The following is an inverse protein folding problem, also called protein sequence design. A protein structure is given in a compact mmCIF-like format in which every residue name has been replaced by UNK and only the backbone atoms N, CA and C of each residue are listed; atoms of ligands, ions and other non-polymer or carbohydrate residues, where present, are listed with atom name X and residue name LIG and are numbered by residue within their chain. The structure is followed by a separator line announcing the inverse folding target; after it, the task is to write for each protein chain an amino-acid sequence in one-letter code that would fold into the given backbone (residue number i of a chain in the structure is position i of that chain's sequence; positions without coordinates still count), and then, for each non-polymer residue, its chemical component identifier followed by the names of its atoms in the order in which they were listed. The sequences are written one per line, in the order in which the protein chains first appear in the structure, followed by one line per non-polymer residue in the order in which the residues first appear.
data_IF_583182621431
#
_entry.id   IF_583182621431
#
_cell.length_a   1.000
_cell.length_b   1.000
_cell.length_c   1.000
_cell.angle_alpha   90.00
_cell.angle_beta   90.00
_cell.angle_gamma   90.00
#
_symmetry.space_group_name_H-M   'P 1'
#
loop_
_entity.id
_entity.type
_entity.pdbx_description
1 polymer ?
#
# COMPACT_ATOMS: atom_id res chain seq x y z
N UNK A 1 12.69 -35.32 -21.84
CA UNK A 1 11.49 -35.46 -20.62
C UNK A 1 10.90 -33.83 -19.56
N UNK A 2 10.77 -33.02 -20.39
CA UNK A 2 10.47 -31.55 -20.20
C UNK A 2 9.54 -31.69 -18.67
N UNK A 3 10.48 -31.65 -17.35
CA UNK A 3 9.59 -31.29 -16.17
C UNK A 3 9.59 -29.75 -16.63
N UNK A 4 7.98 -29.53 -16.07
CA UNK A 4 7.27 -28.10 -16.40
C UNK A 4 7.80 -27.58 -14.55
N UNK A 5 8.44 -26.38 -14.55
CA UNK A 5 8.79 -25.56 -13.26
C UNK A 5 7.42 -25.18 -12.35
N UNK A 6 7.01 -25.77 -11.70
CA UNK A 6 6.16 -25.12 -10.64
C UNK A 6 6.54 -23.85 -9.99
N UNK A 7 6.28 -23.07 -10.85
CA UNK A 7 6.54 -20.94 -10.34
C UNK A 7 5.94 -21.03 -9.01
N UNK A 8 5.41 -21.31 -8.29
CA UNK A 8 4.77 -20.88 -7.39
C UNK A 8 5.97 -21.61 -6.17
N UNK A 9 6.10 -22.61 -6.40
CA UNK A 9 6.62 -23.93 -5.02
C UNK A 9 7.92 -22.90 -5.47
N UNK A 10 8.61 -22.93 -6.34
CA UNK A 10 10.06 -22.01 -6.39
C UNK A 10 10.06 -20.36 -5.89
N UNK A 11 8.96 -20.16 -6.01
CA UNK A 11 8.51 -18.33 -5.55
C UNK A 11 8.88 -18.79 -3.94
N UNK A 12 7.79 -19.88 -3.39
CA UNK A 12 8.08 -20.02 -1.82
C UNK A 12 9.07 -20.82 -1.23
N UNK A 13 9.74 -20.87 -2.61
CA UNK A 13 11.19 -21.60 -1.52
C UNK A 13 12.49 -20.57 -1.61
N UNK A 14 12.37 -19.76 -2.65
CA UNK A 14 13.20 -18.56 -2.59
C UNK A 14 12.69 -17.64 -1.70
N UNK A 15 11.10 -17.15 -1.43
CA UNK A 15 11.09 -16.30 -0.86
C UNK A 15 11.34 -16.44 0.74
N UNK A 16 10.97 -17.96 1.41
CA UNK A 16 11.55 -18.58 2.64
C UNK A 16 12.40 -18.99 2.97
N UNK A 17 13.50 -18.36 1.93
CA UNK A 17 14.87 -18.66 1.94
C UNK A 17 15.50 -16.96 2.11
N UNK A 18 14.91 -16.14 1.87
CA UNK A 18 15.23 -15.16 2.23
C UNK A 18 15.88 -14.36 3.41
N UNK A 19 16.73 -13.92 3.72
CA UNK A 19 17.17 -13.21 5.27
C UNK A 19 15.79 -12.06 5.11
N UNK A 20 16.14 -11.17 4.03
CA UNK A 20 14.74 -9.87 3.87
C UNK A 20 13.84 -9.93 4.50
N UNK A 21 13.03 -11.26 3.66
CA UNK A 21 11.52 -11.79 3.92
C UNK A 21 11.51 -12.11 5.04
N UNK A 22 12.57 -12.74 6.13
CA UNK A 22 12.20 -13.61 7.46
C UNK A 22 12.41 -11.98 8.34
N UNK A 23 13.36 -10.97 7.74
CA UNK A 23 13.21 -10.02 8.80
C UNK A 23 11.90 -8.87 8.88
N UNK A 24 11.54 -9.35 7.46
CA UNK A 24 9.95 -8.51 7.09
C UNK A 24 8.92 -9.55 8.13
N UNK A 25 8.86 -10.69 8.33
CA UNK A 25 7.69 -11.51 8.69
C UNK A 25 7.86 -11.48 10.09
N UNK A 26 9.39 -10.84 11.02
CA UNK A 26 9.34 -10.83 12.08
C UNK A 26 9.43 -9.20 12.59
N UNK A 27 9.28 -8.27 11.89
CA UNK A 27 8.87 -7.14 12.67
C UNK A 27 8.95 -5.94 11.20
N UNK A 28 7.42 -5.96 10.71
CA UNK A 28 7.18 -5.68 9.31
C UNK A 28 7.22 -3.96 9.42
N UNK A 29 6.97 -3.64 11.42
CA UNK A 29 6.62 -2.16 10.50
C UNK A 29 8.37 -1.58 11.30
N UNK A 30 9.08 -2.25 11.90
CA UNK A 30 10.37 -1.48 11.83
C UNK A 30 11.39 -2.05 10.37
N UNK A 31 10.95 -2.50 9.28
CA UNK A 31 11.70 -2.83 8.20
C UNK A 31 10.80 -1.51 7.26
N UNK A 32 9.85 -1.06 7.37
CA UNK A 32 9.21 -0.21 6.89
C UNK A 32 9.04 1.56 7.16
N UNK A 33 9.86 1.49 8.35
CA UNK A 33 10.00 2.34 8.92
C UNK A 33 11.11 2.85 8.66
N UNK A 34 12.38 1.94 7.95
CA UNK A 34 13.53 2.59 7.98
C UNK A 34 13.53 3.02 6.40
N UNK A 35 12.59 2.53 5.58
CA UNK A 35 12.22 2.38 4.08
C UNK A 35 11.37 3.86 3.52
N UNK A 36 10.64 4.03 4.87
CA UNK A 36 9.24 4.95 3.94
C UNK A 36 9.62 6.13 3.83
N UNK A 37 11.18 7.04 4.43
CA UNK A 37 11.49 8.13 3.58
C UNK A 37 11.68 7.95 2.09
N UNK A 38 12.62 6.67 1.67
CA UNK A 38 12.92 6.63 0.49
C UNK A 38 11.94 6.17 -0.57
N UNK A 39 11.22 5.06 -0.02
CA UNK A 39 9.62 4.99 -0.78
C UNK A 39 8.64 6.34 -1.39
N UNK A 40 8.54 7.30 -0.19
CA UNK A 40 8.06 8.44 -0.46
C UNK A 40 8.76 9.15 -1.19
N UNK A 41 10.27 9.36 -0.96
CA UNK A 41 10.79 10.43 -2.61
C UNK A 41 10.64 9.55 -3.68
N UNK A 42 10.78 7.89 -4.43
CA UNK A 42 10.20 7.47 -5.40
C UNK A 42 8.95 7.04 -5.84
N UNK A 43 7.94 7.56 -5.12
CA UNK A 43 6.31 7.05 -5.03
C UNK A 43 6.29 8.66 -5.48
N UNK A 44 7.13 10.08 -5.02
CA UNK A 44 6.42 11.19 -5.22
C UNK A 44 6.12 11.98 -6.91
N UNK A 45 7.02 10.98 -8.04
CA UNK A 45 6.62 11.16 -9.53
C UNK A 45 5.67 10.39 -10.26
N UNK A 46 4.83 9.46 -9.70
CA UNK A 46 3.87 8.17 -10.05
C UNK A 46 2.56 8.91 -10.06
N UNK A 47 2.36 10.18 -10.36
CA UNK A 47 1.17 10.50 -10.49
C UNK A 47 0.30 9.93 -11.66
N UNK A 48 0.75 9.29 -13.02
CA UNK A 48 -0.24 8.65 -13.51
C UNK A 48 -0.05 7.56 -13.51
N UNK A 49 0.38 7.18 -12.72
CA UNK A 49 -0.08 5.22 -12.18
C UNK A 49 -0.70 5.27 -11.39
N UNK A 50 -0.95 6.90 -10.74
CA UNK A 50 -2.11 6.87 -9.21
C UNK A 50 -3.47 7.15 -10.04
N UNK A 51 -3.05 8.04 -10.74
CA UNK A 51 -4.42 8.05 -11.59
C UNK A 51 -5.14 7.13 -12.80
N UNK A 52 -4.33 6.65 -12.92
CA UNK A 52 -4.78 5.34 -13.67
C UNK A 52 -4.99 4.32 -12.70
N UNK A 53 -4.22 3.86 -11.57
CA UNK A 53 -5.20 3.29 -10.45
C UNK A 53 -6.49 3.52 -9.94
N UNK A 54 -6.37 4.76 -9.55
CA UNK A 54 -8.05 5.02 -9.09
C UNK A 54 -9.15 5.21 -10.65
N UNK A 55 -8.64 5.24 -11.81
CA UNK A 55 -9.43 5.31 -12.70
C UNK A 55 -10.35 3.31 -13.02
N UNK A 56 -9.26 2.77 -12.35
CA UNK A 56 -9.97 1.01 -12.81
C UNK A 56 -10.67 0.79 -11.23
N UNK A 57 -10.23 1.57 -10.13
CA UNK A 57 -10.75 1.47 -9.16
C UNK A 57 -12.47 2.56 -9.08
N UNK A 58 -12.62 2.39 -10.05
CA UNK A 58 -13.85 3.86 -10.51
C UNK A 58 -14.91 3.98 -9.18
N UNK A 59 -13.97 5.05 -8.13
CA UNK A 59 -14.90 4.89 -6.99
C UNK A 59 -16.11 5.41 -6.69
N UNK A 60 -17.00 5.27 -5.77
CA UNK A 60 -18.21 6.06 -5.91
C UNK A 60 -18.21 6.44 -4.74
N UNK A 61 -18.78 7.99 -4.80
CA UNK A 61 -18.97 8.88 -3.51
C UNK A 61 -19.60 8.72 -2.20
N UNK A 62 -20.56 6.94 -1.90
CA UNK A 62 -21.09 6.58 -1.40
C UNK A 62 -19.97 5.31 -0.75
N UNK A 63 -19.15 4.72 -0.87
CA UNK A 63 -18.53 3.73 -0.75
C UNK A 63 -17.05 4.09 0.01
N UNK A 64 -16.95 3.07 1.39
CA UNK A 64 -16.51 2.91 2.23
C UNK A 64 -15.39 1.98 1.91
N UNK A 65 -13.80 2.86 1.98
CA UNK A 65 -12.74 1.77 1.59
C UNK A 65 -11.87 1.53 2.63
N UNK A 66 -11.61 0.01 2.88
CA UNK A 66 -10.10 -0.15 3.30
C UNK A 66 -8.70 -0.43 2.89
N UNK A 67 -8.00 0.61 3.04
CA UNK A 67 -6.69 0.76 2.25
C UNK A 67 -5.21 0.17 3.30
N UNK A 68 -5.05 -1.22 2.83
CA UNK A 68 -4.06 -1.73 3.52
C UNK A 68 -2.90 -2.05 2.91
N UNK A 69 -1.75 -1.33 3.61
CA UNK A 69 -0.23 -1.39 3.27
C UNK A 69 -0.59 -0.02 3.09
N UNK A 70 -1.46 1.25 3.69
CA UNK A 70 -1.29 2.57 2.59
C UNK A 70 -0.01 3.32 2.47
N UNK A 71 0.84 2.90 3.56
CA UNK A 71 2.31 3.51 3.10
C UNK A 71 2.25 4.70 3.48
N UNK A 72 2.50 5.65 2.60
CA UNK A 72 2.27 6.79 3.06
C UNK A 72 0.87 7.79 2.13
N UNK A 73 0.38 7.09 2.15
CA UNK A 73 -1.17 7.52 1.36
C UNK A 73 -0.93 8.12 0.07
N UNK A 74 -0.45 7.70 -0.58
CA UNK A 74 -0.26 7.55 -2.50
C UNK A 74 -1.89 7.35 -2.87
N UNK A 75 -2.36 5.97 -2.52
CA UNK A 75 -3.88 5.79 -2.95
C UNK A 75 -4.90 6.57 -1.75
N UNK A 76 -4.74 6.35 -0.01
CA UNK A 76 -5.52 6.61 0.13
C UNK A 76 -6.22 8.22 0.74
N UNK A 77 -5.11 8.94 0.09
CA UNK A 77 -4.92 9.98 0.40
C UNK A 77 -6.18 11.07 -1.35
N UNK A 78 -6.03 10.37 -2.43
CA UNK A 78 -7.09 10.99 -3.23
C UNK A 78 -8.42 9.86 -3.64
N UNK A 79 -8.60 8.57 -2.87
CA UNK A 79 -9.37 7.86 -2.98
C UNK A 79 -10.52 8.45 -1.52
N UNK A 80 -9.22 9.39 -0.98
CA UNK A 80 -10.46 9.91 0.32
C UNK A 80 -11.02 11.53 -0.16
N UNK A 81 -11.16 11.87 -1.50
CA UNK A 81 -11.37 12.64 -2.12
C UNK A 81 -12.58 12.13 -3.17
N UNK A 82 -13.15 10.93 -3.11
CA UNK A 82 -14.09 10.52 -4.06
C UNK A 82 -14.71 9.70 -2.63
N UNK A 83 -14.57 8.57 -2.16
CA UNK A 83 -15.22 7.77 -1.46
C UNK A 83 -15.09 8.60 0.19
N UNK A 84 -16.61 8.16 0.82
CA UNK A 84 -17.58 8.50 1.98
C UNK A 84 -16.58 8.48 3.00
N UNK A 85 -16.00 7.13 3.23
CA UNK A 85 -14.93 6.95 4.31
C UNK A 85 -13.58 6.24 3.73
N UNK A 86 -12.99 6.43 4.32
CA UNK A 86 -11.23 6.07 3.97
C UNK A 86 -10.87 5.77 5.21
N UNK A 87 -10.56 4.16 5.61
CA UNK A 87 -9.58 3.69 6.45
C UNK A 87 -8.40 3.41 5.92
N UNK A 88 -7.54 3.78 6.33
CA UNK A 88 -5.80 3.71 6.07
C UNK A 88 -5.15 2.61 7.12
N UNK A 89 -4.36 1.26 6.82
CA UNK A 89 -3.83 1.06 8.04
C UNK A 89 -2.52 0.79 7.15
N UNK A 90 -1.39 0.67 8.23
CA UNK A 90 0.03 0.38 7.65
C UNK A 90 0.70 0.42 9.18
N UNK A 91 1.30 -1.23 8.99
CA UNK A 91 2.46 -1.77 10.11
C UNK A 91 3.13 -0.14 11.02
N UNK A 92 3.66 0.26 9.77
CA UNK A 92 4.45 1.25 9.92
C UNK A 92 4.28 2.58 10.52
N UNK A 93 4.92 3.01 11.74
CA UNK A 93 4.17 4.57 12.78
C UNK A 93 4.79 5.39 11.85
N UNK A 94 6.17 5.39 10.65
CA UNK A 94 6.74 6.25 9.56
C UNK A 94 5.88 6.24 8.50
N UNK A 95 5.01 5.46 8.03
CA UNK A 95 4.05 5.52 7.12
C UNK A 95 2.78 6.00 6.84
N UNK A 96 2.66 5.95 8.41
CA UNK A 96 1.04 6.62 9.17
C UNK A 96 0.88 7.84 7.85
N UNK A 97 -0.32 8.51 7.50
CA UNK A 97 -1.20 9.75 7.09
C UNK A 97 -1.40 10.13 8.35
N UNK A 98 -1.24 11.36 8.92
CA UNK A 98 -1.43 11.57 10.27
C UNK A 98 -2.74 11.53 10.19
N UNK A 99 -3.77 10.74 10.76
CA UNK A 99 -5.05 9.68 10.59
C UNK A 99 -5.79 10.97 10.24
N UNK A 100 -6.58 10.43 8.86
CA UNK A 100 -7.34 11.39 8.05
C UNK A 100 -8.85 10.94 8.11
N UNK A 101 -9.33 11.86 9.59
CA UNK A 101 -10.66 11.34 10.08
C UNK A 101 -11.50 12.79 9.26
N UNK A 102 -12.17 13.06 9.05
CA UNK A 102 -13.42 13.55 8.78
C UNK A 102 -12.46 15.00 8.15
N UNK A 103 -13.10 15.11 7.01
CA UNK A 103 -13.45 16.73 6.35
C UNK A 103 -14.65 16.52 6.39
N UNK A 104 -15.76 17.73 6.75
CA UNK A 104 -16.78 17.64 6.40
C UNK A 104 -17.40 17.92 4.97
N UNK A 105 -18.29 17.36 4.73
CA UNK A 105 -18.64 18.03 3.42
C UNK A 105 -19.17 19.27 3.18
N UNK A 106 -18.10 19.56 2.02
CA UNK A 106 -18.47 21.07 1.58
C UNK A 106 -19.76 21.27 1.13
N UNK A 107 -20.89 21.92 2.41
CA UNK A 107 -22.29 21.91 1.49
C UNK A 107 -22.33 23.98 1.64
#
# INVERSE_FOLDING_TARGET
MHRIIDWNELWKAIHASSPEHAARDRDPAAVWDKRATAYRRATRGEKRATEQELAILDLAAGETVLDVGAGTGRLAVPIARTADHVTALDPSGACSPSSVSRWPPQG
#
